data_IF_832610299753
#
_entry.id   IF_832610299753
#
_cell.length_a   1.000
_cell.length_b   1.000
_cell.length_c   1.000
_cell.angle_alpha   90.00
_cell.angle_beta   90.00
_cell.angle_gamma   90.00
#
_symmetry.space_group_name_H-M   'P 1'
#
loop_
_entity.id
_entity.type
_entity.pdbx_description
1 polymer ?
#
# COMPACT_ATOMS: atom_id res chain seq x y z
N UNK A 1 17.70 -3.17 9.78
CA UNK A 1 16.75 -2.54 9.22
C UNK A 1 16.67 -1.18 8.30
N UNK A 2 17.92 -0.73 8.44
CA UNK A 2 18.63 0.27 7.31
C UNK A 2 18.77 0.04 6.51
N UNK A 3 19.14 -1.01 5.51
CA UNK A 3 19.37 -1.63 3.99
C UNK A 3 17.69 -2.02 3.52
N UNK A 4 16.86 -2.20 4.56
CA UNK A 4 15.53 -2.57 3.47
C UNK A 4 14.95 -1.26 3.41
N UNK A 5 14.89 -0.05 4.54
CA UNK A 5 14.20 1.15 4.32
C UNK A 5 14.77 1.56 3.05
N UNK A 6 16.07 1.54 3.19
CA UNK A 6 16.83 2.70 2.02
C UNK A 6 16.52 1.86 0.53
N UNK A 7 16.25 0.69 0.75
CA UNK A 7 15.68 0.14 -0.63
C UNK A 7 14.33 0.06 -1.02
N UNK A 8 13.60 0.26 -0.15
CA UNK A 8 12.47 0.53 -0.47
C UNK A 8 11.64 2.42 -0.57
N UNK A 9 12.66 2.76 0.26
CA UNK A 9 12.03 4.24 0.32
C UNK A 9 12.32 4.98 -1.01
N UNK A 10 13.39 4.81 -1.92
CA UNK A 10 13.47 5.46 -3.13
C UNK A 10 12.50 4.78 -4.21
N UNK A 11 11.57 3.92 -3.74
CA UNK A 11 10.79 3.01 -4.97
C UNK A 11 9.09 3.57 -4.78
N UNK A 12 8.95 3.84 -3.31
CA UNK A 12 7.68 4.77 -3.03
C UNK A 12 6.89 5.48 -3.81
N UNK A 13 5.85 5.61 -3.53
CA UNK A 13 4.96 6.49 -4.65
C UNK A 13 5.08 7.75 -3.50
N UNK A 14 5.63 8.97 -4.60
CA UNK A 14 5.67 10.38 -3.66
C UNK A 14 3.89 10.61 -2.71
N UNK A 15 2.92 10.04 -3.44
CA UNK A 15 1.44 10.48 -2.55
C UNK A 15 1.22 9.33 -1.80
N UNK A 16 2.40 8.10 -1.31
CA UNK A 16 2.28 7.52 -0.41
C UNK A 16 2.54 7.86 1.63
N UNK A 17 1.16 8.35 1.97
CA UNK A 17 1.71 8.94 3.39
C UNK A 17 1.58 7.67 4.25
N UNK A 18 0.87 6.43 3.83
CA UNK A 18 1.50 5.27 4.90
C UNK A 18 2.18 4.59 5.52
N UNK A 19 2.94 4.00 6.25
CA UNK A 19 4.11 3.06 6.59
C UNK A 19 5.11 4.47 5.87
N UNK A 20 5.25 5.54 5.98
CA UNK A 20 6.62 5.91 5.50
C UNK A 20 6.87 7.21 6.62
N UNK A 21 8.35 7.32 6.99
CA UNK A 21 8.83 8.36 7.61
C UNK A 21 8.40 9.34 7.66
N UNK A 22 7.84 10.60 8.83
CA UNK A 22 7.66 11.78 8.13
C UNK A 22 6.56 11.93 7.40
N UNK A 23 5.73 11.46 7.27
CA UNK A 23 4.26 11.55 6.72
C UNK A 23 2.57 11.01 7.51
N UNK A 24 2.23 11.71 7.54
CA UNK A 24 1.03 11.53 8.44
C UNK A 24 -0.14 11.11 8.09
N UNK A 25 -1.37 10.87 8.53
CA UNK A 25 -2.97 11.25 7.93
C UNK A 25 -3.58 12.48 7.56
N UNK A 26 -2.74 13.02 8.22
CA UNK A 26 -3.10 14.96 8.01
C UNK A 26 -2.68 15.50 6.94
N UNK A 27 -1.44 15.35 6.91
CA UNK A 27 -0.77 15.22 5.07
C UNK A 27 -1.43 14.80 3.93
N UNK A 28 -1.66 13.29 4.49
CA UNK A 28 -2.81 13.13 3.15
C UNK A 28 -4.08 13.71 3.25
N UNK A 29 -4.91 14.06 3.87
CA UNK A 29 -6.08 14.94 3.75
C UNK A 29 -5.78 16.76 3.87
N UNK A 30 -4.81 17.27 3.50
CA UNK A 30 -4.17 18.29 3.66
C UNK A 30 -4.19 18.20 2.04
N UNK A 31 -3.15 17.00 1.52
CA UNK A 31 -2.78 17.35 -0.25
C UNK A 31 -4.44 16.88 -1.01
N UNK A 32 -4.77 15.85 -0.69
CA UNK A 32 -6.49 15.99 -1.08
C UNK A 32 -7.49 16.49 -1.22
N UNK A 33 -7.81 17.53 0.00
CA UNK A 33 -8.18 19.00 0.23
C UNK A 33 -8.18 20.20 -0.38
N UNK A 34 -6.29 20.52 -0.55
CA UNK A 34 -6.03 21.19 -1.31
C UNK A 34 -5.46 21.13 -2.73
N UNK A 35 -5.71 19.84 -2.91
CA UNK A 35 -6.05 19.75 -5.37
C UNK A 35 -7.30 20.02 -5.35
N UNK A 36 -7.99 19.09 -4.42
CA UNK A 36 -9.59 19.62 -4.47
C UNK A 36 -9.95 20.88 -5.05
N UNK A 37 -9.74 21.17 -4.18
CA UNK A 37 -9.96 23.35 -4.08
C UNK A 37 -9.11 23.73 -4.96
N UNK A 38 -8.10 23.84 -5.00
CA UNK A 38 -6.54 24.36 -6.11
C UNK A 38 -7.95 23.86 -7.72
N UNK A 39 -8.56 22.82 -7.69
CA UNK A 39 -8.90 22.75 -8.78
C UNK A 39 -10.29 23.15 -9.32
N UNK A 40 -11.16 23.24 -8.02
CA UNK A 40 -12.60 23.98 -8.20
C UNK A 40 -12.20 25.44 -8.08
N UNK A 41 -10.99 26.00 -7.81
CA UNK A 41 -10.83 27.93 -7.95
C UNK A 41 -10.85 27.69 -9.83
N UNK A 42 -10.93 26.93 -10.32
CA UNK A 42 -10.93 26.80 -12.00
C UNK A 42 -12.53 26.92 -12.53
N UNK A 43 -12.84 28.17 -12.82
CA UNK A 43 -14.10 28.24 -13.59
C UNK A 43 -14.73 27.02 -14.48
N UNK A 44 -16.26 27.04 -14.08
CA UNK A 44 -16.52 25.58 -14.71
C UNK A 44 -15.92 24.50 -14.53
N UNK A 45 -15.15 23.71 -13.34
CA UNK A 45 -14.57 22.43 -13.10
C UNK A 45 -15.11 21.69 -12.02
N UNK A 46 -15.15 20.68 -11.99
CA UNK A 46 -15.30 19.66 -10.76
C UNK A 46 -14.91 18.69 -9.96
N UNK A 47 -15.15 17.86 -9.07
CA UNK A 47 -14.00 17.13 -8.57
C UNK A 47 -14.87 16.02 -8.22
N UNK A 48 -14.08 14.53 -8.51
CA UNK A 48 -14.41 13.39 -8.29
C UNK A 48 -13.66 12.65 -7.42
N UNK A 49 -13.91 12.25 -6.07
CA UNK A 49 -13.07 11.49 -5.43
C UNK A 49 -13.45 9.98 -5.74
N UNK A 50 -13.03 8.50 -5.26
CA UNK A 50 -12.91 7.48 -5.41
C UNK A 50 -12.32 7.12 -4.15
N UNK A 51 -12.67 6.50 -3.44
CA UNK A 51 -12.29 5.73 -2.16
C UNK A 51 -12.72 4.21 -2.30
N UNK A 52 -11.34 3.75 -2.36
CA UNK A 52 -11.65 2.23 -2.21
C UNK A 52 -10.38 1.41 -0.81
N UNK A 53 -11.64 0.69 -0.53
CA UNK A 53 -11.28 -0.15 1.07
C UNK A 53 -11.01 -1.20 0.56
N UNK A 54 -9.77 -2.06 1.02
CA UNK A 54 -9.75 -3.66 0.68
C UNK A 54 -9.83 -4.36 2.06
N UNK A 55 -10.84 -4.96 1.98
CA UNK A 55 -11.11 -5.94 2.90
C UNK A 55 -9.73 -6.84 3.78
N UNK A 56 -8.91 -6.64 4.92
CA UNK A 56 -8.23 -7.60 4.93
C UNK A 56 -6.94 -8.04 4.11
N UNK A 57 -6.68 -6.88 3.69
CA UNK A 57 -5.57 -6.83 3.06
C UNK A 57 -4.34 -7.53 3.25
N UNK A 58 -3.73 -7.95 4.55
CA UNK A 58 -2.90 -8.70 4.68
C UNK A 58 -3.24 -10.28 4.63
N UNK A 59 -4.83 -10.67 4.57
CA UNK A 59 -4.79 -11.71 4.52
C UNK A 59 -4.96 -12.15 3.19
N UNK A 60 -5.45 -11.67 2.43
CA UNK A 60 -5.62 -11.12 1.23
C UNK A 60 -4.92 -11.35 -0.07
N UNK A 61 -3.72 -10.51 0.21
CA UNK A 61 -2.15 -10.47 -0.63
C UNK A 61 -1.78 -11.97 -0.52
N UNK A 62 -1.83 -12.37 -2.12
CA UNK A 62 -1.05 -13.41 -2.91
C UNK A 62 0.63 -13.63 -2.41
N UNK A 63 1.05 -14.69 -1.75
CA UNK A 63 2.44 -14.61 -1.61
C UNK A 63 3.16 -14.87 -2.55
N UNK A 64 3.02 -15.59 -3.67
CA UNK A 64 3.88 -15.72 -4.52
C UNK A 64 3.66 -13.90 -5.47
N UNK A 65 3.05 -13.34 -5.84
CA UNK A 65 3.20 -11.66 -6.33
C UNK A 65 3.84 -11.16 -4.84
N UNK A 66 3.34 -10.99 -3.89
CA UNK A 66 4.39 -10.66 -2.77
C UNK A 66 5.79 -10.38 -3.31
N UNK A 67 6.57 -12.06 -3.09
CA UNK A 67 7.68 -12.30 -3.10
C UNK A 67 7.60 -11.88 -4.36
N UNK A 68 7.76 -11.95 -5.60
CA UNK A 68 8.16 -11.11 -6.68
C UNK A 68 8.01 -10.25 -6.83
N UNK A 69 7.33 -9.26 -6.24
CA UNK A 69 7.60 -7.97 -6.08
C UNK A 69 8.88 -7.38 -5.40
N UNK A 70 9.11 -7.62 -4.30
CA UNK A 70 10.40 -8.10 -3.33
C UNK A 70 11.30 -8.11 -3.83
N UNK A 71 11.37 -9.10 -4.72
CA UNK A 71 12.88 -9.39 -5.49
C UNK A 71 12.92 -8.58 -6.55
N UNK A 72 11.79 -7.66 -7.55
CA UNK A 72 12.12 -6.61 -8.08
C UNK A 72 12.67 -5.64 -7.68
N UNK A 73 12.32 -5.60 -6.39
CA UNK A 73 12.92 -4.57 -5.55
C UNK A 73 14.20 -4.65 -4.94
N UNK A 74 14.49 -5.33 -5.30
CA UNK A 74 16.32 -5.88 -4.85
C UNK A 74 16.54 -6.92 -3.90
N UNK A 75 15.25 -6.97 -3.11
CA UNK A 75 15.53 -7.68 -2.09
C UNK A 75 16.23 -8.74 -2.10
N UNK A 76 16.99 -9.55 -1.08
CA UNK A 76 17.99 -10.53 -1.59
C UNK A 76 16.98 -11.94 -1.17
N UNK A 77 17.25 -12.85 -2.10
CA UNK A 77 16.63 -13.80 -2.13
C UNK A 77 16.48 -15.10 -0.39
N UNK A 78 17.23 -14.88 0.14
CA UNK A 78 17.30 -15.46 1.62
C UNK A 78 16.28 -14.61 2.29
N UNK A 79 16.03 -13.34 2.19
CA UNK A 79 15.10 -12.22 2.90
C UNK A 79 14.41 -12.58 2.51
N UNK A 80 13.60 -13.35 0.63
CA UNK A 80 12.28 -13.30 0.11
C UNK A 80 11.92 -14.56 1.04
N UNK A 81 12.82 -15.42 0.86
CA UNK A 81 12.79 -17.21 1.19
C UNK A 81 11.79 -16.81 2.68
N UNK A 82 12.49 -16.36 3.66
CA UNK A 82 12.01 -15.87 5.07
C UNK A 82 10.77 -15.71 5.13
N UNK A 83 10.50 -14.60 4.34
CA UNK A 83 8.62 -13.71 4.34
C UNK A 83 8.24 -15.32 3.43
N UNK A 84 7.92 -15.70 2.79
CA UNK A 84 7.53 -17.00 2.18
C UNK A 84 6.94 -18.09 3.18
N UNK A 85 5.61 -17.59 3.36
CA UNK A 85 4.97 -19.39 4.79
C UNK A 85 5.72 -20.41 3.92
N UNK A 86 5.81 -21.64 5.16
CA UNK A 86 6.47 -22.97 4.38
C UNK A 86 5.31 -23.56 3.74
N UNK A 87 5.58 -24.25 2.63
CA UNK A 87 4.35 -24.97 2.08
C UNK A 87 4.06 -24.27 1.14
N UNK A 88 4.00 -22.97 0.76
CA UNK A 88 3.59 -22.31 -0.79
C UNK A 88 2.00 -22.13 -0.82
N UNK A 89 1.60 -22.79 0.31
CA UNK A 89 0.04 -22.78 -0.32
C UNK A 89 -0.81 -21.31 0.29
N UNK A 90 -1.77 -21.06 -0.61
CA UNK A 90 -2.86 -19.96 -0.67
C UNK A 90 -3.25 -20.49 1.06
N UNK A 91 -3.27 -19.21 2.23
CA UNK A 91 -4.10 -20.30 3.05
C UNK A 91 -5.39 -19.88 2.49
N UNK A 92 -6.26 -21.17 3.29
CA UNK A 92 -7.71 -21.00 2.90
C UNK A 92 -8.28 -20.07 3.65
N UNK A 93 -8.71 -19.10 2.98
CA UNK A 93 -9.33 -17.65 3.71
C UNK A 93 -11.19 -18.18 3.71
N UNK A 94 -11.20 -18.62 5.35
CA UNK A 94 -12.67 -18.27 6.03
C UNK A 94 -12.85 -16.97 5.87
N UNK A 95 -13.41 -16.50 5.47
CA UNK A 95 -14.33 -15.35 5.26
C UNK A 95 -15.51 -15.91 6.44
N UNK A 96 -15.66 -15.42 7.50
CA UNK A 96 -16.78 -15.13 8.18
C UNK A 96 -17.33 -13.92 8.11
N UNK A 97 -18.62 -14.36 7.91
CA UNK A 97 -19.70 -13.03 7.28
C UNK A 97 -19.99 -12.96 8.83
N UNK A 98 -19.50 -11.14 9.28
CA UNK A 98 -19.98 -10.68 10.45
C UNK A 98 -21.58 -10.33 9.80
N UNK A 99 -22.47 -10.73 10.44
CA UNK A 99 -23.94 -10.23 10.04
C UNK A 99 -24.22 -8.83 10.61
N UNK A 100 -25.37 -8.12 10.00
CA UNK A 100 -25.19 -6.77 9.75
C UNK A 100 -26.08 -6.03 11.51
#
# INVERSE_FOLDING_TARGET
>A
MAHINSILLDTLDPLQFAYRPNRSTDDTISIALHTALSHLDKRNTYVRMLFIDYSSVFTTILPTKLITKLRTLGLNTSLCNWIQPPGGKSRHQNVCHGNP
#
